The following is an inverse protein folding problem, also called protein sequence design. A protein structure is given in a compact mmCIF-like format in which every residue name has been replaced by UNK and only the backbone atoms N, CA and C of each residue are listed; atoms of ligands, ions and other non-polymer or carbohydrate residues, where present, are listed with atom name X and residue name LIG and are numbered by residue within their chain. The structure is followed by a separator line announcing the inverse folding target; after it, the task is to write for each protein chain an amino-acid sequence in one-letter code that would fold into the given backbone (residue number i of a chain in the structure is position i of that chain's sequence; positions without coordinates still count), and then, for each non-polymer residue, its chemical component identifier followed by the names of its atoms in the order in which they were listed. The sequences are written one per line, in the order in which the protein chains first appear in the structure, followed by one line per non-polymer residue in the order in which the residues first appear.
data_IF_663498556159
#
_entry.id   IF_663498556159
#
_cell.length_a   1.000
_cell.length_b   1.000
_cell.length_c   1.000
_cell.angle_alpha   90.00
_cell.angle_beta   90.00
_cell.angle_gamma   90.00
#
_symmetry.space_group_name_H-M   'P 1'
#
loop_
_entity.id
_entity.type
_entity.pdbx_description
1 polymer ?
#
# COMPACT_ATOMS: atom_id res chain seq x y z
N UNK A 1 27.50 -40.49 -6.39
CA UNK A 1 26.69 -39.19 -6.99
C UNK A 1 26.25 -38.84 -5.81
N UNK A 2 26.82 -37.77 -5.24
CA UNK A 2 25.90 -36.46 -4.20
C UNK A 2 25.00 -35.82 -4.06
N UNK A 3 23.71 -36.44 -4.22
CA UNK A 3 22.54 -35.27 -4.27
C UNK A 3 22.70 -35.03 -2.65
N UNK A 4 22.85 -33.59 -3.18
CA UNK A 4 22.40 -32.49 -2.28
C UNK A 4 21.13 -31.90 -2.30
N UNK A 5 20.08 -31.99 -1.16
CA UNK A 5 18.64 -31.62 -1.47
C UNK A 5 18.74 -29.94 -2.22
N UNK A 6 17.69 -29.71 -2.91
CA UNK A 6 17.62 -28.68 -3.30
C UNK A 6 16.70 -27.65 -1.96
N UNK A 7 17.74 -26.65 -1.87
CA UNK A 7 16.84 -26.03 -0.30
C UNK A 7 16.77 -24.53 -1.40
N UNK A 8 15.50 -23.94 -1.33
CA UNK A 8 14.90 -22.90 -1.96
C UNK A 8 15.37 -21.80 -0.95
N UNK A 9 16.60 -21.19 -0.99
CA UNK A 9 16.60 -20.24 -0.20
C UNK A 9 16.44 -19.23 -1.03
N UNK A 10 15.20 -17.96 -0.36
CA UNK A 10 15.23 -17.01 -1.04
C UNK A 10 16.03 -15.73 -0.54
N UNK A 11 16.80 -15.12 -1.16
CA UNK A 11 17.70 -14.61 -1.08
C UNK A 11 17.57 -13.20 -0.09
N UNK A 12 18.20 -13.08 0.64
CA UNK A 12 17.87 -11.51 1.57
C UNK A 12 18.46 -10.71 0.59
N UNK A 13 17.14 -9.83 1.17
CA UNK A 13 17.63 -8.16 0.07
C UNK A 13 18.64 -7.97 0.80
N UNK A 14 19.29 -6.96 -0.35
CA UNK A 14 20.69 -6.64 -0.25
C UNK A 14 20.57 -5.42 0.67
N UNK A 15 20.90 -4.95 2.20
CA UNK A 15 20.90 -3.78 2.67
C UNK A 15 21.17 -2.63 2.44
N UNK A 16 20.30 -1.64 2.13
CA UNK A 16 20.33 -0.38 2.34
C UNK A 16 21.52 0.51 0.97
N UNK A 17 20.92 0.86 -0.31
CA UNK A 17 21.07 1.37 -0.94
C UNK A 17 20.72 3.41 -1.01
N UNK A 18 21.66 4.00 -0.82
CA UNK A 18 21.00 5.47 -0.21
C UNK A 18 19.64 6.37 -1.53
N UNK A 19 19.30 5.53 -2.40
CA UNK A 19 18.54 6.08 -3.38
C UNK A 19 17.29 4.98 -3.27
N UNK A 20 16.04 5.98 -4.19
CA UNK A 20 14.50 5.25 -4.16
C UNK A 20 14.64 4.60 -5.24
N UNK A 21 14.23 2.69 -5.06
CA UNK A 21 14.64 2.08 -6.13
C UNK A 21 12.90 1.99 -6.80
N UNK A 22 12.93 1.48 -7.82
CA UNK A 22 11.48 0.74 -8.34
C UNK A 22 10.83 -0.40 -7.32
N UNK A 23 11.88 -1.35 -6.49
CA UNK A 23 11.18 -2.33 -5.83
C UNK A 23 10.16 -1.58 -4.49
N UNK A 24 10.66 -0.48 -4.38
CA UNK A 24 10.06 -0.15 -2.91
C UNK A 24 8.68 0.82 -3.60
N UNK A 25 8.10 0.95 -4.86
CA UNK A 25 6.58 0.73 -5.04
C UNK A 25 6.34 -0.16 -5.42
N UNK A 26 7.12 -1.07 -5.47
CA UNK A 26 6.43 -2.71 -5.82
C UNK A 26 5.61 -3.66 -4.77
N UNK A 27 5.09 -3.02 -3.10
CA UNK A 27 4.39 -3.54 -2.20
C UNK A 27 4.65 -4.54 -1.73
N UNK A 28 6.30 -5.08 -1.96
CA UNK A 28 6.90 -5.73 -1.07
C UNK A 28 8.10 -5.72 0.14
N UNK A 29 8.72 -6.47 0.47
CA UNK A 29 9.36 -5.92 1.67
C UNK A 29 10.01 -4.30 1.75
N UNK A 30 11.13 -4.27 0.24
CA UNK A 30 11.78 -3.22 0.07
C UNK A 30 10.98 -1.77 0.71
N UNK A 31 9.49 -1.68 0.17
CA UNK A 31 7.97 -0.99 0.68
C UNK A 31 8.39 -0.79 1.79
N UNK A 32 8.31 -1.81 2.37
CA UNK A 32 7.88 -1.97 4.05
C UNK A 32 9.05 -1.61 4.72
N UNK A 33 10.16 -1.76 4.48
CA UNK A 33 11.63 -0.94 4.73
C UNK A 33 11.33 0.37 4.81
N UNK A 34 10.69 0.91 3.58
CA UNK A 34 11.03 2.16 2.97
C UNK A 34 10.25 2.55 4.12
N UNK A 35 8.55 2.50 4.22
CA UNK A 35 7.47 2.76 5.42
C UNK A 35 8.14 2.99 6.92
N UNK A 36 8.44 1.80 7.00
CA UNK A 36 8.89 1.88 8.43
C UNK A 36 10.26 2.77 8.96
N UNK A 37 11.07 2.93 8.15
CA UNK A 37 12.42 3.41 9.15
C UNK A 37 12.02 5.04 8.40
N UNK A 38 11.58 5.18 7.38
CA UNK A 38 11.37 6.78 6.72
C UNK A 38 10.19 7.01 6.97
N UNK A 39 9.23 7.23 6.33
CA UNK A 39 7.50 7.47 7.10
C UNK A 39 7.21 7.21 8.69
N UNK A 40 7.34 6.08 9.24
CA UNK A 40 6.57 6.34 10.46
C UNK A 40 7.50 6.65 11.66
N UNK A 41 9.19 6.43 11.24
CA UNK A 41 9.94 7.13 12.38
C UNK A 41 9.51 8.66 12.32
N UNK A 42 9.42 9.23 10.77
CA UNK A 42 9.11 10.48 10.52
C UNK A 42 7.84 11.35 11.20
N UNK A 43 6.59 10.54 11.27
CA UNK A 43 5.56 11.23 11.20
C UNK A 43 4.61 9.87 12.14
N UNK A 44 5.17 9.32 13.26
CA UNK A 44 4.65 8.38 14.39
C UNK A 44 3.43 9.27 14.91
N UNK A 45 2.75 8.26 14.90
CA UNK A 45 1.26 8.46 15.50
C UNK A 45 0.39 7.49 15.67
N UNK A 46 -0.53 7.34 16.62
CA UNK A 46 -1.54 6.03 16.74
C UNK A 46 -2.38 5.25 15.25
N UNK A 47 -3.14 6.96 14.83
CA UNK A 47 -3.23 6.06 13.29
C UNK A 47 -2.48 5.25 12.24
N UNK A 48 -1.54 6.21 12.43
CA UNK A 48 -0.63 5.87 11.14
C UNK A 48 0.47 4.04 11.91
N UNK A 49 0.64 4.30 12.94
CA UNK A 49 1.14 3.12 13.65
C UNK A 49 0.65 1.49 13.26
N UNK A 50 -0.50 1.67 13.27
CA UNK A 50 -1.71 0.07 12.43
C UNK A 50 -1.08 -0.07 11.40
N UNK A 51 -0.78 0.57 10.31
CA UNK A 51 -0.30 0.08 9.14
C UNK A 51 -1.19 -0.81 8.32
N UNK A 52 -2.78 -0.23 8.57
CA UNK A 52 -3.68 -0.82 8.03
C UNK A 52 -4.26 -0.03 6.66
N UNK A 53 -5.47 -1.05 5.79
CA UNK A 53 -5.46 -0.42 4.49
C UNK A 53 -6.12 1.47 4.88
N UNK A 54 -6.32 1.87 5.89
CA UNK A 54 -6.69 2.79 6.06
C UNK A 54 -6.34 3.39 7.41
N UNK A 55 -6.85 4.96 7.96
CA UNK A 55 -7.40 5.15 9.21
C UNK A 55 -8.49 5.24 9.86
N UNK A 56 -8.72 4.77 11.20
CA UNK A 56 -9.45 5.16 11.51
C UNK A 56 -9.78 5.66 12.81
N UNK A 57 -10.59 6.41 13.40
CA UNK A 57 -11.21 7.46 14.50
C UNK A 57 -12.29 7.63 15.21
N UNK A 58 -12.80 7.96 16.06
CA UNK A 58 -13.88 8.41 16.36
C UNK A 58 -14.29 10.36 16.06
N UNK A 59 -15.22 10.06 15.71
CA UNK A 59 -15.82 11.63 15.58
C UNK A 59 -17.29 11.67 16.18
N UNK A 60 -17.81 13.04 16.38
CA UNK A 60 -19.11 13.30 16.80
C UNK A 60 -20.14 12.50 16.43
N UNK A 61 -19.98 12.15 15.35
CA UNK A 61 -21.27 11.12 14.75
C UNK A 61 -20.11 9.99 14.21
N UNK A 62 -20.31 8.96 15.10
CA UNK A 62 -19.45 7.65 14.92
C UNK A 62 -18.33 7.72 14.32
N UNK A 63 -17.77 6.79 13.51
CA UNK A 63 -16.26 6.45 13.34
C UNK A 63 -15.77 6.51 11.64
N UNK A 64 -14.84 7.31 11.62
CA UNK A 64 -14.53 7.97 10.12
C UNK A 64 -13.35 7.03 9.64
N UNK A 65 -13.59 6.11 8.43
CA UNK A 65 -12.59 5.41 7.54
C UNK A 65 -12.19 6.72 6.80
N UNK A 66 -10.62 6.62 6.38
CA UNK A 66 -9.76 7.63 5.80
C UNK A 66 -8.79 6.73 4.57
N UNK A 67 -8.61 6.59 3.79
CA UNK A 67 -7.68 5.98 3.01
C UNK A 67 -7.32 6.64 1.99
N UNK A 68 -6.18 6.57 1.05
CA UNK A 68 -5.70 6.90 0.00
C UNK A 68 -4.60 6.38 -1.29
N UNK A 69 -5.08 6.53 -1.83
CA UNK A 69 -3.89 5.71 -3.35
C UNK A 69 -3.60 6.51 -4.51
N UNK A 70 -2.89 6.13 -5.14
CA UNK A 70 -2.26 6.78 -6.43
C UNK A 70 -1.97 5.79 -7.50
N UNK A 71 -2.40 5.65 -8.54
CA UNK A 71 -2.88 4.80 -9.06
C UNK A 71 -1.91 5.06 -10.47
N UNK A 72 -1.14 4.31 -10.90
CA UNK A 72 0.35 4.53 -11.97
C UNK A 72 0.24 2.97 -13.07
N UNK A 73 -1.05 2.58 -13.14
CA UNK A 73 -1.32 1.55 -14.07
C UNK A 73 -1.19 1.97 -15.47
N UNK A 74 -0.42 0.77 -16.45
CA UNK A 74 0.03 1.08 -18.06
C UNK A 74 0.07 -0.18 -18.49
N UNK A 75 -0.71 -0.60 -19.37
CA UNK A 75 -1.62 0.92 -20.21
C UNK A 75 -2.95 1.57 -19.39
N UNK A 76 -3.09 2.48 -19.48
CA UNK A 76 -4.47 2.95 -19.11
C UNK A 76 -6.07 2.15 -19.47
N UNK A 77 -5.83 1.60 -19.82
CA UNK A 77 -6.91 0.70 -20.83
C UNK A 77 -6.49 -0.38 -21.08
N UNK A 78 -7.14 -1.94 -20.36
CA UNK A 78 -7.11 -2.80 -20.37
C UNK A 78 -8.03 -3.69 -20.35
N UNK A 79 -7.58 -4.96 -20.61
CA UNK A 79 -8.70 -5.64 -20.39
C UNK A 79 -9.42 -6.33 -18.97
N UNK A 80 -10.44 -5.76 -19.28
CA UNK A 80 -11.20 -6.11 -17.55
C UNK A 80 -11.25 -5.06 -17.17
N UNK A 81 -10.56 -3.66 -17.43
CA UNK A 81 -10.79 -2.36 -17.15
C UNK A 81 -10.33 -1.26 -17.36
N UNK A 82 -10.09 -0.18 -16.89
CA UNK A 82 -9.43 1.16 -16.86
C UNK A 82 -8.88 1.87 -15.98
N UNK A 83 -7.57 3.00 -16.16
CA UNK A 83 -7.44 3.49 -14.72
C UNK A 83 -8.48 3.98 -13.53
N UNK A 84 -9.54 4.47 -14.20
CA UNK A 84 -10.19 5.27 -13.51
C UNK A 84 -11.07 4.29 -12.64
N UNK A 85 -11.92 2.42 -13.46
CA UNK A 85 -12.12 1.68 -12.77
C UNK A 85 -11.36 0.89 -11.49
N UNK A 86 -10.06 0.77 -12.08
CA UNK A 86 -9.33 1.21 -11.05
C UNK A 86 -9.01 1.70 -9.69
N UNK A 87 -8.99 2.81 -10.02
CA UNK A 87 -9.32 4.19 -8.94
C UNK A 87 -10.15 4.33 -7.95
N UNK A 88 -11.09 4.09 -8.59
CA UNK A 88 -12.25 4.28 -7.61
C UNK A 88 -12.36 2.91 -7.15
N UNK A 89 -12.60 1.59 -7.42
CA UNK A 89 -12.41 0.42 -7.32
C UNK A 89 -11.53 -0.15 -5.89
N UNK A 90 -10.24 0.15 -6.14
CA UNK A 90 -9.06 0.23 -4.89
C UNK A 90 -9.71 0.88 -4.07
N UNK A 91 -9.67 2.32 -3.83
CA UNK A 91 -10.19 2.91 -2.74
C UNK A 91 -10.78 2.45 -2.08
N UNK A 92 -12.34 1.87 -2.81
CA UNK A 92 -13.29 1.61 -2.25
C UNK A 92 -13.16 0.27 -1.68
N UNK A 93 -12.16 -0.47 -1.62
CA UNK A 93 -11.94 -2.14 -1.33
C UNK A 93 -11.29 -1.81 -0.40
N UNK A 94 -10.54 -0.59 -0.19
CA UNK A 94 -9.53 -0.04 0.82
C UNK A 94 -10.47 0.21 2.53
N UNK A 95 -11.47 1.30 2.22
CA UNK A 95 -12.44 1.93 2.82
C UNK A 95 -13.11 0.21 3.25
N UNK A 96 -13.90 -0.52 2.48
CA UNK A 96 -14.44 -1.88 3.24
C UNK A 96 -13.68 -2.74 3.51
N UNK A 97 -12.58 -2.77 3.80
CA UNK A 97 -11.66 -3.36 4.72
C UNK A 97 -11.58 -2.97 5.75
N UNK A 98 -11.79 -1.52 5.76
CA UNK A 98 -11.61 -0.92 7.22
C UNK A 98 -13.02 -0.99 7.74
N UNK A 99 -14.17 -1.89 7.31
CA UNK A 99 -15.21 -2.41 7.65
C UNK A 99 -16.14 -0.84 7.59
N UNK A 100 -15.75 -0.16 6.69
CA UNK A 100 -16.52 1.47 6.45
C UNK A 100 -17.51 1.13 5.43
N UNK A 101 -18.51 2.33 5.40
CA UNK A 101 -19.39 2.40 4.20
C UNK A 101 -18.48 3.54 3.33
N UNK A 102 -18.72 3.26 1.96
CA UNK A 102 -17.88 4.92 1.58
C UNK A 102 -19.05 5.47 0.97
N UNK A 103 -18.56 6.82 1.49
CA UNK A 103 -19.48 7.99 1.26
C UNK A 103 -19.13 9.49 0.25
N UNK A 104 -17.69 8.74 0.57
CA UNK A 104 -17.39 10.34 -1.18
C UNK A 104 -16.09 9.41 -1.20
N UNK A 105 -15.58 10.45 -2.41
CA UNK A 105 -14.19 9.90 -3.09
C UNK A 105 -14.00 11.49 -3.53
N UNK A 106 -12.29 11.86 -3.27
CA UNK A 106 -11.62 12.98 -4.00
C UNK A 106 -10.79 12.32 -4.88
N UNK A 107 -10.40 13.21 -6.20
CA UNK A 107 -9.69 12.81 -7.26
C UNK A 107 -8.83 14.01 -7.64
N UNK A 108 -7.07 13.43 -7.70
CA UNK A 108 -6.37 13.95 -7.50
C UNK A 108 -5.24 13.27 -9.31
N UNK A 109 -5.01 14.38 -9.96
CA UNK A 109 -4.64 14.12 -11.60
C UNK A 109 -2.62 14.25 -11.02
N UNK A 110 -2.29 12.97 -11.26
CA UNK A 110 -0.95 13.37 -11.53
C UNK A 110 0.11 12.69 -12.27
#
# INVERSE_FOLDING_TARGET
MNNKPFEPTCPLPLSTKDTIQLAHGGGGRLMQELIQNVFVRAFHNPLLESLHDGATWPVEKGTLAFTTDSYVVRPLFFPGGDIGSLAVNGTINDLAMCGAKPLYLSAGFI
#
